data_IF_139101167884
#
_entry.id   IF_139101167884
#
_cell.length_a   1.000
_cell.length_b   1.000
_cell.length_c   1.000
_cell.angle_alpha   90.00
_cell.angle_beta   90.00
_cell.angle_gamma   90.00
#
_symmetry.space_group_name_H-M   'P 1'
#
loop_
_entity.id
_entity.type
_entity.pdbx_description
1 polymer ?
#
# COMPACT_ATOMS: atom_id res chain seq x y z
N UNK A 1 18.05 -9.79 -10.34
CA UNK A 1 16.02 -10.07 -10.20
C UNK A 1 15.35 -9.42 -11.55
N UNK A 2 14.66 -10.53 -12.25
CA UNK A 2 14.41 -9.41 -13.25
C UNK A 2 13.55 -8.73 -13.24
N UNK A 3 12.86 -8.10 -14.29
CA UNK A 3 12.21 -6.74 -14.31
C UNK A 3 10.63 -7.27 -13.59
N UNK A 4 10.00 -6.82 -12.86
CA UNK A 4 8.50 -7.54 -12.27
C UNK A 4 8.86 -9.08 -11.64
N UNK A 5 9.76 -9.89 -11.35
CA UNK A 5 9.32 -10.85 -10.80
C UNK A 5 8.83 -10.85 -9.48
N UNK A 6 7.57 -11.97 -9.16
CA UNK A 6 6.66 -11.59 -8.19
C UNK A 6 7.67 -11.99 -7.01
N UNK A 7 7.20 -11.85 -5.66
CA UNK A 7 7.31 -12.25 -4.43
C UNK A 7 6.98 -13.64 -4.00
N UNK A 8 7.40 -14.28 -3.30
CA UNK A 8 6.64 -15.82 -3.52
C UNK A 8 5.76 -15.23 -1.93
N UNK A 9 4.83 -15.89 -1.93
CA UNK A 9 3.47 -16.57 -0.62
C UNK A 9 4.33 -15.87 0.69
N UNK A 10 5.42 -17.08 0.77
CA UNK A 10 6.49 -17.02 1.94
C UNK A 10 6.91 -15.78 1.94
N UNK A 11 7.85 -15.10 1.21
CA UNK A 11 8.27 -13.71 1.21
C UNK A 11 7.86 -12.52 1.44
N UNK A 12 5.99 -12.52 0.74
CA UNK A 12 4.48 -11.93 1.66
C UNK A 12 4.71 -11.98 2.80
N UNK A 13 4.43 -12.92 3.17
CA UNK A 13 3.92 -13.38 4.53
C UNK A 13 5.26 -12.47 5.87
N UNK A 14 5.95 -12.74 5.54
CA UNK A 14 7.14 -12.81 6.02
C UNK A 14 7.40 -11.05 6.44
N UNK A 15 7.33 -10.42 5.20
CA UNK A 15 7.27 -8.82 5.12
C UNK A 15 6.46 -8.27 5.76
N UNK A 16 5.14 -9.20 5.68
CA UNK A 16 3.61 -8.81 6.56
C UNK A 16 3.98 -8.34 7.83
N UNK A 17 4.73 -9.62 8.03
CA UNK A 17 4.46 -9.95 9.96
C UNK A 17 5.87 -8.79 10.33
N UNK A 18 6.88 -8.90 9.55
CA UNK A 18 7.74 -7.62 10.04
C UNK A 18 6.87 -6.30 9.97
N UNK A 19 5.91 -5.80 8.96
CA UNK A 19 5.48 -4.39 9.40
C UNK A 19 4.82 -4.62 10.62
N UNK A 20 4.02 -5.61 10.77
CA UNK A 20 3.03 -5.84 12.09
C UNK A 20 3.96 -5.25 13.42
N UNK A 21 5.35 -6.16 13.54
CA UNK A 21 6.07 -6.33 14.28
C UNK A 21 6.56 -4.89 14.87
N UNK A 22 6.93 -4.21 14.01
CA UNK A 22 7.22 -2.85 14.12
C UNK A 22 6.08 -1.47 14.04
N UNK A 23 4.64 -2.24 14.23
CA UNK A 23 3.84 -1.01 14.06
C UNK A 23 3.75 -0.54 15.76
N UNK A 24 3.28 0.69 15.54
CA UNK A 24 3.58 2.15 16.80
C UNK A 24 2.53 1.45 17.28
N UNK A 25 1.35 0.90 17.25
CA UNK A 25 0.32 0.17 17.78
C UNK A 25 -0.11 -0.58 17.06
N UNK A 26 -0.64 -2.03 17.61
CA UNK A 26 -1.04 -3.23 16.68
C UNK A 26 -2.45 -3.34 16.69
N UNK A 27 -3.18 -2.36 18.01
CA UNK A 27 -4.63 -2.57 17.79
C UNK A 27 -5.46 -1.37 16.97
N UNK A 28 -4.51 -0.88 16.40
CA UNK A 28 -4.90 0.27 15.67
C UNK A 28 -4.28 0.88 14.43
N UNK A 29 -4.07 0.27 13.82
CA UNK A 29 -4.03 0.23 12.06
C UNK A 29 -4.47 0.65 11.26
N UNK A 30 -4.28 1.56 10.87
CA UNK A 30 -5.31 2.18 9.62
C UNK A 30 -4.15 2.44 7.72
N UNK A 31 -4.86 2.23 6.83
CA UNK A 31 -4.67 2.12 5.81
C UNK A 31 -4.62 3.56 5.54
N UNK A 32 -2.93 4.37 5.05
CA UNK A 32 -3.00 5.34 4.10
C UNK A 32 -3.46 5.20 2.50
N UNK A 33 -4.46 5.59 2.48
CA UNK A 33 -4.75 5.34 0.50
C UNK A 33 -4.78 6.47 -0.50
N UNK A 34 -4.14 6.84 -1.14
CA UNK A 34 -3.11 7.41 -2.05
C UNK A 34 -3.83 7.10 -3.53
N UNK A 35 -4.59 6.11 -4.22
CA UNK A 35 -4.34 5.74 -4.94
C UNK A 35 -5.47 4.59 -5.07
N UNK A 36 -5.17 3.52 -6.45
CA UNK A 36 -6.40 2.60 -6.72
C UNK A 36 -7.60 2.27 -5.46
N UNK A 37 -6.99 1.95 -3.93
CA UNK A 37 -7.33 1.88 -2.85
C UNK A 37 -8.49 2.67 -2.51
N UNK A 38 -8.52 3.69 -2.58
CA UNK A 38 -9.79 4.49 -2.49
C UNK A 38 -10.76 4.07 -3.38
N UNK A 39 -10.76 3.67 -3.99
CA UNK A 39 -11.93 3.49 -5.06
C UNK A 39 -12.51 1.87 -4.67
N UNK A 40 -11.13 0.86 -4.45
CA UNK A 40 -11.50 -0.58 -4.74
C UNK A 40 -10.61 -0.76 -3.59
N UNK A 41 -11.29 -0.75 -2.11
CA UNK A 41 -10.46 -1.58 -1.08
C UNK A 41 -10.77 -2.51 -1.19
N UNK A 42 -9.76 -3.62 -0.36
CA UNK A 42 -9.51 -5.05 -0.24
C UNK A 42 -9.90 -5.53 0.94
N UNK A 43 -10.96 -5.40 1.97
CA UNK A 43 -11.44 -5.26 3.18
C UNK A 43 -12.55 -4.40 3.53
N UNK A 44 -13.61 -4.85 4.05
CA UNK A 44 -14.93 -4.21 4.33
C UNK A 44 -14.04 -2.55 4.93
N UNK A 45 -14.92 -1.54 4.33
CA UNK A 45 -14.42 -0.51 4.99
C UNK A 45 -16.08 0.65 5.73
N UNK A 46 -15.49 0.47 7.19
CA UNK A 46 -16.68 0.87 7.80
C UNK A 46 -16.67 2.87 8.12
N UNK A 47 -15.01 3.05 8.02
CA UNK A 47 -14.97 4.62 7.61
C UNK A 47 -13.88 5.02 6.83
N UNK A 48 -13.86 6.42 6.43
CA UNK A 48 -13.05 7.11 5.91
C UNK A 48 -12.63 8.39 6.52
N UNK A 49 -11.56 8.78 6.52
CA UNK A 49 -11.04 10.44 7.24
C UNK A 49 -10.31 10.46 6.16
N UNK A 50 -10.71 12.06 5.81
CA UNK A 50 -9.50 12.42 4.44
C UNK A 50 -8.20 13.12 5.31
N UNK A 51 -7.13 12.46 4.68
CA UNK A 51 -6.07 12.41 5.61
C UNK A 51 -4.56 13.08 4.44
N UNK A 52 -3.14 14.37 5.09
CA UNK A 52 -2.82 14.48 4.36
C UNK A 52 -1.28 13.97 5.00
N UNK A 53 -0.47 13.59 4.16
CA UNK A 53 0.99 12.94 4.35
C UNK A 53 1.90 13.49 3.65
N UNK A 54 2.60 14.36 4.73
CA UNK A 54 3.54 15.49 4.50
C UNK A 54 5.04 14.88 3.85
N UNK A 55 6.02 15.43 3.20
CA UNK A 55 6.70 15.34 2.71
C UNK A 55 7.05 14.03 1.92
N UNK A 56 5.63 14.10 1.40
CA UNK A 56 5.40 12.58 -0.03
C UNK A 56 4.87 13.59 -1.59
N UNK A 57 4.65 13.52 -2.40
CA UNK A 57 4.74 13.51 -4.05
C UNK A 57 3.45 12.11 -4.21
N UNK A 58 2.94 12.30 -4.44
CA UNK A 58 1.61 11.26 -5.53
C UNK A 58 2.39 11.47 -7.13
N UNK A 59 2.78 10.28 -7.68
CA UNK A 59 3.37 10.84 -9.00
C UNK A 59 2.94 9.45 -9.44
N UNK A 60 3.32 9.32 -10.71
CA UNK A 60 3.59 8.42 -11.55
C UNK A 60 4.59 7.57 -12.07
N UNK A 61 5.52 7.01 -11.21
CA UNK A 61 6.66 6.27 -10.62
C UNK A 61 6.70 5.28 -10.50
N UNK A 62 5.89 4.06 -10.45
CA UNK A 62 5.78 3.20 -10.24
C UNK A 62 5.39 2.00 -11.86
N UNK A 63 6.79 0.92 -12.67
CA UNK A 63 6.17 0.73 -13.49
C UNK A 63 5.65 -1.06 -13.51
N UNK A 64 4.48 -0.93 -13.80
CA UNK A 64 3.64 -2.34 -13.96
C UNK A 64 3.27 -3.06 -15.27
N UNK A 65 3.37 -4.74 -15.11
CA UNK A 65 3.18 -5.04 -15.91
C UNK A 65 1.42 -5.65 -15.68
N UNK A 66 1.32 -5.35 -14.42
CA UNK A 66 0.09 -6.43 -13.82
C UNK A 66 -1.28 -5.58 -13.98
N UNK A 67 -1.37 -4.15 -14.08
CA UNK A 67 -2.44 -3.06 -14.39
C UNK A 67 -1.81 -2.11 -15.67
N UNK A 68 -2.54 -2.25 -16.94
CA UNK A 68 -2.29 -1.00 -17.28
C UNK A 68 -1.28 -0.89 -18.22
N UNK A 69 -0.82 -2.36 -18.76
CA UNK A 69 0.66 -2.68 -19.55
C UNK A 69 0.95 -4.00 -19.38
N UNK A 70 1.52 -4.34 -20.46
CA UNK A 70 2.19 -5.96 -20.51
C UNK A 70 3.79 -5.62 -20.58
N UNK A 71 4.13 -6.96 -20.34
CA UNK A 71 6.05 -6.94 -20.13
C UNK A 71 6.84 -6.01 -22.12
N UNK A 72 6.50 -6.35 -22.88
CA UNK A 72 6.99 -5.31 -23.65
C UNK A 72 6.37 -3.78 -23.65
N UNK A 73 5.50 -3.53 -23.37
CA UNK A 73 5.48 -2.06 -22.84
C UNK A 73 4.31 -2.26 -22.09
N UNK A 74 5.55 -1.60 -20.42
CA UNK A 74 5.01 -1.95 -18.82
C UNK A 74 4.38 -0.36 -18.91
N UNK A 75 2.91 -0.61 -18.13
CA UNK A 75 2.38 0.61 -17.87
C UNK A 75 2.54 1.28 -16.86
N UNK A 76 2.04 2.40 -16.38
CA UNK A 76 2.41 3.03 -15.24
C UNK A 76 1.22 3.50 -13.92
N UNK A 77 1.94 3.36 -12.64
CA UNK A 77 0.66 3.18 -11.66
C UNK A 77 1.28 4.50 -10.75
N UNK A 78 0.65 4.82 -9.50
CA UNK A 78 1.33 5.80 -9.00
C UNK A 78 1.76 5.00 -7.77
N UNK A 79 2.51 5.95 -7.16
CA UNK A 79 3.41 5.96 -6.21
C UNK A 79 3.74 7.01 -5.09
N UNK A 80 3.85 6.76 -3.98
CA UNK A 80 4.31 7.62 -3.41
C UNK A 80 6.06 8.10 -3.46
N UNK A 81 6.21 9.08 -3.97
CA UNK A 81 8.24 9.91 -4.17
C UNK A 81 7.91 10.12 -2.85
N UNK A 82 9.32 10.46 -1.87
CA UNK A 82 9.34 11.47 -1.27
C UNK A 82 10.27 12.53 -1.61
N UNK A 83 9.43 13.53 -1.39
CA UNK A 83 9.59 14.98 -1.45
C UNK A 83 9.00 16.39 -1.10
N UNK A 84 9.40 17.05 -0.76
CA UNK A 84 8.89 18.79 0.09
C UNK A 84 7.21 18.85 0.10
N UNK A 85 6.43 17.91 -1.09
CA UNK A 85 5.16 18.10 -1.34
C UNK A 85 4.11 17.35 -0.36
N UNK A 86 2.62 17.70 -0.25
CA UNK A 86 2.05 17.22 0.56
C UNK A 86 1.67 15.79 -0.76
N UNK A 87 0.78 14.53 0.33
CA UNK A 87 -0.40 14.29 -0.56
C UNK A 87 -1.40 13.95 0.41
N UNK A 88 -2.40 14.56 -0.29
CA UNK A 88 -4.01 14.22 -0.04
C UNK A 88 -4.16 12.63 -0.39
N UNK A 89 -5.08 12.22 0.59
CA UNK A 89 -5.26 10.99 0.79
C UNK A 89 -6.50 10.69 1.54
N UNK A 90 -6.85 9.02 1.92
CA UNK A 90 -7.64 8.92 2.61
C UNK A 90 -6.92 8.12 3.75
N UNK A 91 -7.64 8.17 5.17
CA UNK A 91 -6.84 7.35 6.23
C UNK A 91 -8.13 6.04 6.11
N UNK A 92 -8.03 4.98 6.28
CA UNK A 92 -9.00 4.13 6.43
C UNK A 92 -8.73 3.24 7.23
N UNK A 93 -9.43 3.26 8.62
CA UNK A 93 -8.78 1.86 9.89
C UNK A 93 -9.27 1.16 8.93
N UNK A 94 -8.24 -0.20 9.66
CA UNK A 94 -8.55 -1.32 9.01
C UNK A 94 -9.62 -2.26 10.66
N UNK A 95 -10.93 -3.12 9.81
CA UNK A 95 -11.69 -3.47 11.12
C UNK A 95 -11.45 -4.45 12.01
N UNK A 96 -11.52 -4.13 13.24
CA UNK A 96 -10.81 -5.23 14.23
C UNK A 96 -10.86 -6.73 14.32
N UNK A 97 -11.95 -7.00 13.82
CA UNK A 97 -12.24 -8.25 14.36
C UNK A 97 -11.75 -9.22 12.88
N UNK A 98 -11.33 -8.36 12.23
CA UNK A 98 -10.96 -9.07 10.55
C UNK A 98 -9.59 -8.14 9.95
N UNK A 99 -8.78 -7.80 11.20
CA UNK A 99 -7.48 -6.96 11.03
C UNK A 99 -6.28 -7.82 10.20
N UNK A 100 -6.19 -9.22 10.48
CA UNK A 100 -5.01 -9.79 10.06
C UNK A 100 -5.67 -10.21 8.25
N UNK A 101 -6.82 -10.55 8.18
CA UNK A 101 -7.15 -10.68 6.87
C UNK A 101 -7.36 -9.73 5.81
N UNK A 102 -7.35 -8.48 6.36
CA UNK A 102 -7.64 -7.45 5.46
C UNK A 102 -6.00 -7.21 5.41
N UNK A 103 -5.14 -7.03 5.98
CA UNK A 103 -3.21 -6.84 6.15
C UNK A 103 -3.02 -8.00 4.97
N UNK A 104 -3.33 -8.92 5.47
CA UNK A 104 -3.33 -10.43 4.34
C UNK A 104 -3.37 -9.56 3.03
N UNK A 105 -4.97 -9.26 2.83
CA UNK A 105 -5.40 -9.08 1.61
C UNK A 105 -4.94 -7.67 1.17
N UNK A 106 -4.11 -6.97 1.57
CA UNK A 106 -3.70 -6.09 0.76
C UNK A 106 -2.24 -6.12 0.65
N UNK A 107 -1.70 -7.18 1.31
CA UNK A 107 -0.42 -7.43 0.97
C UNK A 107 -0.08 -8.41 -0.46
N UNK A 108 -1.29 -9.15 -0.31
CA UNK A 108 -1.41 -10.16 -1.77
C UNK A 108 -1.52 -9.37 -2.76
N UNK A 109 -2.36 -8.21 -2.84
CA UNK A 109 -2.90 -7.25 -4.03
C UNK A 109 -1.03 -6.37 -4.07
N UNK A 110 -0.83 -5.05 -3.48
CA UNK A 110 -0.01 -3.91 -3.49
C UNK A 110 2.00 -5.21 -3.61
N UNK A 111 1.79 -5.68 -2.31
CA UNK A 111 3.21 -6.16 -2.12
C UNK A 111 3.57 -7.47 -3.24
N UNK A 112 2.77 -7.58 -4.35
CA UNK A 112 3.09 -8.51 -5.46
C UNK A 112 4.40 -8.89 -5.89
N UNK A 113 5.33 -7.76 -6.19
CA UNK A 113 6.45 -7.33 -6.78
C UNK A 113 7.07 -6.62 -5.22
N UNK A 114 8.23 -6.11 -5.17
CA UNK A 114 8.99 -5.54 -4.61
C UNK A 114 9.12 -4.54 -4.93
N UNK A 115 7.76 -3.55 -5.84
CA UNK A 115 8.10 -2.53 -6.29
C UNK A 115 7.68 -0.95 -5.20
N UNK A 116 6.62 -1.62 -4.00
CA UNK A 116 5.95 -0.82 -3.14
C UNK A 116 7.15 -1.10 -1.71
N UNK A 117 7.54 -0.50 -1.18
CA UNK A 117 7.91 -0.19 0.51
C UNK A 117 7.19 0.13 1.12
N UNK A 118 6.35 -0.80 2.30
CA UNK A 118 5.52 -0.56 2.89
C UNK A 118 6.02 0.60 4.40
N UNK A 119 5.31 1.21 4.95
CA UNK A 119 6.25 2.31 6.08
C UNK A 119 4.97 2.62 6.92
N UNK A 120 5.28 2.61 8.06
CA UNK A 120 4.48 3.72 9.22
C UNK A 120 4.58 4.95 8.99
N UNK A 121 3.61 5.93 8.74
CA UNK A 121 3.99 7.40 8.33
C UNK A 121 2.88 7.90 9.45
N UNK A 122 3.22 9.53 9.56
CA UNK A 122 1.73 10.12 10.11
C UNK A 122 1.59 10.91 9.02
N UNK A 123 -0.09 11.42 9.12
CA UNK A 123 -0.66 11.81 8.60
C UNK A 123 -1.54 12.97 9.39
N UNK A 124 -2.01 14.32 8.84
CA UNK A 124 -2.70 15.28 9.40
C UNK A 124 -4.29 15.26 8.88
#
# INVERSE_FOLDING_TARGET
>A
MKRFDHLTTRERRQSLQHMIELAPDQETISLFAYGSLIWRPCFEVESRCKAILHGYRRDFCVFTVEARGVPDNPGLGLGLRVDSASCQGLLIPLPEDSRSEALTSIWEREMLTAVYQPKWVSVE
#
